data_IF_817101126316
#
_entry.id   IF_817101126316
#
_cell.length_a   1.000
_cell.length_b   1.000
_cell.length_c   1.000
_cell.angle_alpha   90.00
_cell.angle_beta   90.00
_cell.angle_gamma   90.00
#
_symmetry.space_group_name_H-M   'P 1'
#
loop_
_entity.id
_entity.type
_entity.pdbx_description
1 polymer ?
#
# COMPACT_ATOMS: atom_id res chain seq x y z
N UNK A 1 16.60 -26.21 9.61
CA UNK A 1 15.36 -25.85 8.22
C UNK A 1 16.11 -24.13 7.99
N UNK A 2 16.61 -23.89 7.06
CA UNK A 2 16.25 -22.47 6.61
C UNK A 2 15.57 -21.32 6.79
N UNK A 3 15.69 -20.17 6.92
CA UNK A 3 15.06 -19.16 6.58
C UNK A 3 15.85 -18.19 6.03
N UNK A 4 15.17 -17.88 4.49
CA UNK A 4 15.60 -17.27 3.24
C UNK A 4 14.96 -15.79 3.01
N UNK A 5 15.66 -14.99 2.67
CA UNK A 5 14.92 -13.71 2.36
C UNK A 5 15.76 -13.39 0.91
N UNK A 6 14.76 -13.25 0.38
CA UNK A 6 15.22 -12.63 -1.43
C UNK A 6 14.63 -11.05 -1.36
N UNK A 7 15.64 -10.37 -1.45
CA UNK A 7 15.11 -8.69 -1.42
C UNK A 7 15.65 -8.44 -3.32
N UNK A 8 14.63 -7.78 -3.60
CA UNK A 8 14.80 -6.93 -5.21
C UNK A 8 13.89 -5.86 -5.30
N UNK A 9 14.94 -4.59 -5.85
CA UNK A 9 14.59 -3.43 -5.89
C UNK A 9 14.83 -2.76 -7.10
N UNK A 10 14.17 -2.04 -7.64
CA UNK A 10 14.79 -1.48 -8.73
C UNK A 10 14.28 -0.30 -8.60
N UNK A 11 15.09 1.34 -8.71
CA UNK A 11 15.13 2.65 -8.92
C UNK A 11 15.37 3.16 -10.06
N UNK A 12 16.68 2.54 -10.65
CA UNK A 12 17.44 3.53 -11.69
C UNK A 12 17.11 2.69 -12.80
N UNK A 13 15.67 2.94 -13.43
CA UNK A 13 15.22 2.14 -14.67
C UNK A 13 15.88 3.01 -16.11
N UNK A 14 15.99 2.60 -17.12
CA UNK A 14 16.78 3.03 -18.40
C UNK A 14 15.88 3.65 -18.97
N UNK A 15 14.54 3.00 -19.23
CA UNK A 15 13.54 3.22 -19.84
C UNK A 15 12.18 3.28 -19.54
N UNK A 16 11.99 3.58 -18.00
CA UNK A 16 10.99 3.66 -17.64
C UNK A 16 11.31 4.78 -16.49
N UNK A 17 10.07 5.59 -15.68
CA UNK A 17 10.36 6.73 -14.46
C UNK A 17 11.00 6.31 -13.84
N UNK A 18 12.15 6.90 -13.21
CA UNK A 18 13.13 6.10 -12.41
C UNK A 18 11.92 5.87 -10.49
N UNK A 19 12.10 5.31 -9.63
CA UNK A 19 11.43 5.12 -8.79
C UNK A 19 12.16 5.32 -7.18
N UNK A 20 12.44 6.58 -6.94
CA UNK A 20 13.73 6.78 -5.81
C UNK A 20 13.51 6.40 -4.54
N UNK A 21 11.89 5.69 -4.30
CA UNK A 21 11.58 5.57 -2.40
C UNK A 21 11.92 3.62 -3.05
N UNK A 22 11.97 2.97 -3.64
CA UNK A 22 12.72 1.61 -4.03
C UNK A 22 13.93 1.54 -3.38
N UNK A 23 14.90 2.30 -3.22
CA UNK A 23 16.48 2.46 -2.22
C UNK A 23 15.86 2.32 -0.77
N UNK A 24 14.99 3.45 -0.72
CA UNK A 24 15.02 3.03 1.21
C UNK A 24 14.34 2.24 1.45
N UNK A 25 13.61 1.85 0.77
CA UNK A 25 12.34 0.55 0.96
C UNK A 25 13.30 -0.32 1.42
N UNK A 26 14.37 -1.40 0.12
CA UNK A 26 15.33 -2.16 0.58
C UNK A 26 16.03 -2.02 1.41
N UNK A 27 16.68 -0.82 2.11
CA UNK A 27 17.32 -0.20 2.74
C UNK A 27 16.34 -0.78 3.79
N UNK A 28 15.32 -0.49 4.68
CA UNK A 28 14.61 -0.59 5.70
C UNK A 28 14.18 -2.39 5.82
N UNK A 29 13.94 -2.71 4.53
CA UNK A 29 13.81 -4.45 4.74
C UNK A 29 14.80 -5.00 5.11
N UNK A 30 16.32 -5.05 4.47
CA UNK A 30 17.29 -5.19 5.09
C UNK A 30 17.34 -5.28 6.27
N UNK A 31 17.21 -3.94 6.44
CA UNK A 31 17.84 -3.75 8.11
C UNK A 31 17.07 -3.83 9.38
N UNK A 32 15.45 -4.50 9.07
CA UNK A 32 14.83 -4.83 10.20
C UNK A 32 14.38 -6.40 9.67
N UNK A 33 15.21 -6.74 8.67
CA UNK A 33 15.25 -8.70 8.65
C UNK A 33 16.97 -9.64 9.38
N UNK A 34 17.92 -8.14 8.94
CA UNK A 34 19.26 -8.54 9.52
C UNK A 34 18.82 -8.15 11.41
N UNK A 35 18.37 -7.21 11.62
CA UNK A 35 18.07 -7.33 13.87
C UNK A 35 17.10 -8.16 13.80
N UNK A 36 16.37 -8.72 12.75
CA UNK A 36 15.44 -9.95 13.68
C UNK A 36 16.83 -11.39 13.89
N UNK A 37 17.58 -11.53 12.96
CA UNK A 37 18.74 -12.35 12.98
C UNK A 37 17.77 -13.80 12.28
N UNK A 38 16.99 -14.05 11.86
CA UNK A 38 16.28 -15.11 11.56
C UNK A 38 16.18 -15.53 9.97
N UNK A 39 16.88 -14.59 9.08
CA UNK A 39 16.70 -15.15 7.69
C UNK A 39 18.00 -14.61 7.27
N UNK A 40 18.70 -15.50 6.71
CA UNK A 40 19.55 -15.20 5.13
C UNK A 40 19.16 -14.32 4.43
N UNK A 41 20.22 -13.31 3.93
CA UNK A 41 19.34 -12.46 2.83
C UNK A 41 19.90 -12.48 1.82
N UNK A 42 19.54 -12.33 0.80
CA UNK A 42 20.15 -12.40 -0.44
C UNK A 42 19.47 -10.80 -1.27
N UNK A 43 20.34 -9.85 -1.90
CA UNK A 43 20.29 -8.72 -2.25
C UNK A 43 20.11 -8.70 -3.89
N UNK A 44 19.21 -8.22 -4.56
CA UNK A 44 19.31 -7.63 -6.25
C UNK A 44 19.19 -5.87 -6.22
N UNK A 45 19.75 -5.13 -6.41
CA UNK A 45 19.27 -3.77 -6.52
C UNK A 45 19.70 -3.16 -7.65
N UNK A 46 19.04 -2.83 -8.81
CA UNK A 46 18.69 -2.55 -9.82
C UNK A 46 19.50 -3.18 -10.85
N UNK A 47 18.90 -4.53 -10.63
CA UNK A 47 19.49 -5.80 -12.18
C UNK A 47 18.81 -5.77 -12.95
N UNK A 48 19.53 -5.95 -13.81
CA UNK A 48 19.18 -6.13 -15.76
C UNK A 48 18.39 -7.46 -15.58
N UNK A 49 17.50 -7.73 -16.38
CA UNK A 49 16.34 -9.02 -16.66
C UNK A 49 17.75 -10.21 -16.33
N UNK A 50 18.41 -10.50 -17.52
CA UNK A 50 19.59 -11.26 -17.67
C UNK A 50 20.25 -11.81 -15.77
N UNK A 51 20.49 -10.34 -15.10
CA UNK A 51 21.64 -10.31 -14.45
C UNK A 51 20.93 -11.01 -13.02
N UNK A 52 19.08 -10.10 -12.89
CA UNK A 52 18.41 -11.08 -11.64
C UNK A 52 17.99 -12.28 -12.14
N UNK A 53 17.41 -12.74 -13.20
CA UNK A 53 17.11 -14.34 -13.81
C UNK A 53 18.36 -15.01 -13.15
N UNK A 54 19.27 -14.76 -13.88
CA UNK A 54 20.70 -15.78 -13.53
C UNK A 54 21.25 -15.64 -12.01
N UNK A 55 20.83 -14.59 -11.04
CA UNK A 55 20.99 -14.59 -9.83
C UNK A 55 20.25 -15.38 -9.11
N UNK A 56 18.85 -15.25 -9.47
CA UNK A 56 17.80 -16.07 -8.60
C UNK A 56 18.64 -17.69 -9.41
N UNK A 57 18.23 -18.28 -10.31
CA UNK A 57 18.49 -19.52 -10.73
C UNK A 57 19.68 -20.03 -9.74
N UNK A 58 20.90 -18.93 -9.50
CA UNK A 58 21.88 -19.64 -8.94
C UNK A 58 21.37 -19.88 -7.73
N UNK A 59 21.18 -19.11 -6.64
CA UNK A 59 20.58 -18.84 -5.61
C UNK A 59 19.30 -20.29 -5.27
N UNK A 60 18.74 -20.55 -6.00
CA UNK A 60 18.02 -21.34 -6.16
C UNK A 60 18.73 -23.05 -6.16
N UNK A 61 19.38 -22.60 -6.96
CA UNK A 61 20.33 -24.37 -7.34
C UNK A 61 21.11 -24.56 -5.92
N UNK A 62 21.34 -23.84 -5.09
CA UNK A 62 21.91 -23.59 -3.88
C UNK A 62 21.51 -23.77 -2.91
N UNK A 63 19.77 -23.88 -2.56
CA UNK A 63 19.35 -24.25 -2.05
C UNK A 63 18.21 -25.49 -2.29
N UNK A 64 18.77 -25.72 -3.53
CA UNK A 64 17.77 -27.67 -3.69
C UNK A 64 17.86 -28.30 -3.44
N UNK A 65 19.15 -28.56 -2.33
CA UNK A 65 19.31 -29.54 -1.24
C UNK A 65 18.90 -29.26 -0.25
N UNK A 66 18.59 -27.58 0.34
CA UNK A 66 18.21 -27.88 1.93
C UNK A 66 16.72 -27.72 1.79
N UNK A 67 16.79 -28.32 3.53
CA UNK A 67 15.17 -27.76 3.73
C UNK A 67 14.65 -26.28 4.40
N UNK A 68 13.82 -25.61 3.49
CA UNK A 68 13.51 -24.18 3.86
C UNK A 68 12.19 -24.06 4.98
N UNK A 69 12.41 -23.59 6.12
CA UNK A 69 11.31 -22.86 6.83
C UNK A 69 10.24 -22.16 6.27
N UNK A 70 11.29 -21.29 6.24
CA UNK A 70 10.58 -19.99 5.35
C UNK A 70 11.01 -19.23 4.26
N UNK A 71 10.42 -18.53 3.14
CA UNK A 71 10.94 -18.29 1.78
C UNK A 71 10.25 -17.11 1.63
N UNK A 72 11.18 -15.45 1.69
CA UNK A 72 10.76 -14.27 1.83
C UNK A 72 10.98 -14.14 0.47
N UNK A 73 10.59 -13.93 -0.11
CA UNK A 73 10.54 -12.71 -1.60
C UNK A 73 9.56 -11.32 -1.57
N UNK A 74 11.02 -10.46 -1.38
CA UNK A 74 10.34 -8.74 -1.49
C UNK A 74 10.39 -8.49 -2.42
N UNK A 75 9.45 -7.33 -2.76
CA UNK A 75 9.92 -6.58 -3.86
C UNK A 75 9.56 -5.09 -4.20
N UNK A 76 10.34 -4.58 -4.58
CA UNK A 76 9.87 -2.81 -4.85
C UNK A 76 10.52 -2.30 -6.12
N UNK A 77 9.38 -1.97 -6.79
CA UNK A 77 9.76 -1.11 -8.44
C UNK A 77 8.62 -1.42 -9.17
N UNK A 78 8.87 -1.20 -9.91
CA UNK A 78 7.71 -1.56 -11.34
C UNK A 78 7.32 -2.27 -11.50
N UNK A 79 6.01 -2.56 -11.59
CA UNK A 79 4.93 -4.14 -12.54
C UNK A 79 4.10 -3.73 -13.36
N UNK A 80 3.71 -4.76 -14.28
CA UNK A 80 2.52 -4.72 -14.90
C UNK A 80 2.16 -5.75 -14.58
N UNK A 81 0.44 -5.54 -14.98
CA UNK A 81 -0.72 -7.27 -15.35
C UNK A 81 -1.04 -7.25 -16.59
N UNK A 82 -0.62 -7.99 -17.48
CA UNK A 82 -0.58 -8.86 -18.31
C UNK A 82 -1.17 -10.28 -18.76
N UNK A 83 -2.27 -10.60 -18.72
CA UNK A 83 -2.78 -12.39 -17.98
C UNK A 83 -2.40 -12.62 -17.11
N UNK A 84 -0.86 -12.29 -16.46
CA UNK A 84 -0.46 -12.57 -15.09
C UNK A 84 0.35 -11.31 -14.81
N UNK A 85 0.75 -11.63 -13.23
CA UNK A 85 1.58 -10.03 -13.11
C UNK A 85 3.62 -10.02 -13.66
N UNK A 86 4.03 -9.10 -14.10
CA UNK A 86 5.46 -9.19 -14.18
C UNK A 86 5.69 -8.21 -13.64
N UNK A 87 7.41 -8.80 -12.91
CA UNK A 87 8.33 -8.20 -12.50
C UNK A 87 9.30 -6.94 -13.40
N UNK A 88 9.51 -5.78 -13.20
CA UNK A 88 9.85 -5.24 -14.22
C UNK A 88 11.59 -4.79 -13.52
N UNK A 89 12.86 -5.23 -14.33
CA UNK A 89 14.38 -4.94 -14.25
C UNK A 89 14.75 -3.75 -14.59
N UNK A 90 15.56 -3.27 -14.57
CA UNK A 90 15.83 -2.12 -15.09
C UNK A 90 15.92 -1.31 -16.70
N UNK A 91 16.32 -2.45 -17.08
CA UNK A 91 16.74 -2.05 -18.54
C UNK A 91 15.46 -2.97 -19.40
N UNK A 92 13.66 -3.13 -18.65
CA UNK A 92 12.88 -3.12 -19.27
C UNK A 92 12.61 -2.40 -20.25
N UNK A 93 11.96 -3.12 -21.68
CA UNK A 93 11.00 -2.02 -22.97
C UNK A 93 9.95 -3.03 -23.50
N UNK A 94 8.78 -2.52 -23.47
CA UNK A 94 7.88 -3.26 -24.29
C UNK A 94 8.33 -3.51 -25.59
N UNK A 95 9.30 -3.65 -25.97
CA UNK A 95 9.72 -4.38 -27.71
C UNK A 95 10.44 -5.81 -27.47
N UNK A 96 11.00 -5.69 -26.02
CA UNK A 96 11.70 -6.61 -25.47
C UNK A 96 10.92 -7.67 -24.39
N UNK A 97 9.46 -7.50 -24.17
CA UNK A 97 8.55 -7.85 -23.06
C UNK A 97 9.20 -8.76 -22.11
N UNK A 98 9.37 -10.20 -23.26
CA UNK A 98 9.30 -11.47 -22.55
C UNK A 98 10.99 -11.83 -22.13
N UNK A 99 11.17 -11.17 -22.78
CA UNK A 99 13.56 -11.00 -22.03
C UNK A 99 13.21 -9.97 -20.94
N UNK A 100 12.73 -8.97 -20.95
CA UNK A 100 13.30 -7.81 -20.34
C UNK A 100 12.47 -8.01 -18.92
N UNK A 101 11.06 -8.83 -18.58
CA UNK A 101 10.85 -8.83 -17.33
C UNK A 101 10.39 -10.38 -16.97
N UNK A 102 10.56 -10.27 -15.62
CA UNK A 102 10.75 -11.35 -14.64
C UNK A 102 8.88 -11.79 -15.01
N UNK A 103 8.24 -12.92 -15.07
CA UNK A 103 6.84 -13.18 -14.84
C UNK A 103 6.66 -13.64 -13.35
N UNK A 104 5.51 -13.24 -13.13
CA UNK A 104 5.34 -14.18 -11.88
C UNK A 104 5.09 -15.58 -11.62
N UNK A 105 4.53 -16.38 -12.95
CA UNK A 105 4.63 -17.75 -13.31
C UNK A 105 6.09 -18.62 -13.09
N UNK A 106 6.95 -17.41 -13.95
CA UNK A 106 8.72 -18.13 -13.65
C UNK A 106 9.13 -18.10 -12.56
N UNK A 107 8.76 -16.68 -11.38
CA UNK A 107 9.41 -17.31 -10.19
C UNK A 107 8.86 -17.77 -9.27
N UNK A 108 7.30 -18.11 -9.03
CA UNK A 108 6.92 -18.99 -8.81
C UNK A 108 7.03 -20.84 -8.47
N UNK A 109 7.47 -20.78 -10.13
CA UNK A 109 7.80 -21.81 -9.97
C UNK A 109 9.13 -22.31 -10.19
N UNK A 110 10.16 -21.39 -9.56
CA UNK A 110 11.37 -21.32 -9.43
C UNK A 110 11.37 -22.01 -7.87
N UNK A 111 10.50 -20.86 -7.26
CA UNK A 111 9.99 -20.66 -5.66
C UNK A 111 9.77 -22.31 -5.20
N UNK A 112 8.99 -23.02 -5.78
CA UNK A 112 7.92 -24.49 -6.02
C UNK A 112 8.99 -25.42 -5.92
N UNK A 113 10.32 -24.95 -6.92
CA UNK A 113 11.38 -26.00 -6.96
C UNK A 113 12.09 -26.48 -5.49
N UNK A 114 11.71 -25.68 -4.53
CA UNK A 114 12.86 -25.79 -3.18
C UNK A 114 11.57 -26.86 -2.33
N UNK A 115 12.41 -27.37 -1.38
CA UNK A 115 11.36 -28.42 -0.18
C UNK A 115 11.28 -26.76 0.72
N UNK A 116 10.42 -26.42 0.60
CA UNK A 116 9.79 -25.38 1.34
C UNK A 116 8.58 -25.23 2.13
N UNK A 117 8.37 -25.29 3.64
CA UNK A 117 7.12 -25.18 4.41
C UNK A 117 6.13 -24.04 4.15
N UNK A 118 6.86 -22.91 4.10
CA UNK A 118 6.11 -21.61 4.16
C UNK A 118 6.68 -20.55 3.40
N UNK A 119 5.70 -19.93 2.30
CA UNK A 119 6.63 -18.73 1.43
C UNK A 119 5.87 -17.69 1.49
N UNK A 120 6.52 -16.54 1.48
CA UNK A 120 5.95 -15.31 1.67
C UNK A 120 6.33 -14.39 0.29
N UNK A 121 5.54 -13.99 -0.15
CA UNK A 121 6.07 -12.79 -0.87
C UNK A 121 5.21 -11.27 -0.67
N UNK A 122 6.05 -10.43 -0.75
CA UNK A 122 5.70 -8.89 -0.33
C UNK A 122 5.78 -7.87 -1.93
N UNK A 123 4.85 -7.64 -2.60
CA UNK A 123 5.30 -7.35 -3.74
C UNK A 123 4.68 -5.39 -3.65
N UNK A 124 6.07 -4.55 -3.30
CA UNK A 124 5.39 -3.31 -3.04
C UNK A 124 5.86 -2.71 -4.76
N UNK A 125 4.66 -3.43 -5.56
CA UNK A 125 4.45 -2.23 -7.26
C UNK A 125 3.35 -2.20 -7.67
N UNK A 126 3.58 -1.30 -8.42
CA UNK A 126 2.02 -0.51 -9.43
C UNK A 126 1.63 -2.08 -10.26
N UNK A 127 0.41 -2.16 -10.40
CA UNK A 127 -0.22 -3.23 -10.87
C UNK A 127 -0.87 -2.00 -12.58
N UNK A 128 -0.06 -1.51 -12.52
CA UNK A 128 -0.81 -0.42 -13.45
C UNK A 128 -0.17 -1.33 -15.02
N UNK A 129 -1.25 -2.29 -16.01
CA UNK A 129 -1.56 -2.45 -16.80
C UNK A 129 -2.63 -1.58 -17.54
N UNK A 130 -2.09 -0.86 -18.40
CA UNK A 130 -2.90 0.00 -19.45
C UNK A 130 -4.04 -0.96 -19.92
N UNK A 131 -4.88 -1.10 -19.28
CA UNK A 131 -6.38 -1.00 -19.70
C UNK A 131 -7.54 -1.29 -18.62
N UNK A 132 -8.71 -0.46 -19.09
CA UNK A 132 -9.85 -0.98 -18.21
C UNK A 132 -10.21 -1.91 -17.94
N UNK A 133 -9.49 -2.62 -16.67
CA UNK A 133 -10.11 -4.19 -15.95
C UNK A 133 -11.47 -4.07 -15.89
N UNK A 134 -12.24 -4.98 -16.46
CA UNK A 134 -13.58 -5.20 -15.86
C UNK A 134 -13.78 -5.98 -14.64
N UNK A 135 -14.24 -6.02 -14.44
CA UNK A 135 -14.58 -6.80 -12.71
C UNK A 135 -14.30 -7.81 -12.62
N UNK A 136 -14.66 -8.71 -14.01
CA UNK A 136 -14.62 -10.20 -14.50
C UNK A 136 -12.90 -10.38 -13.81
N UNK A 137 -11.75 -9.37 -14.69
CA UNK A 137 -10.32 -9.77 -14.44
C UNK A 137 -9.90 -9.51 -13.06
N UNK A 138 -10.34 -8.93 -12.20
CA UNK A 138 -10.42 -8.83 -10.83
C UNK A 138 -10.01 -10.26 -10.38
N UNK A 139 -11.08 -11.25 -10.66
CA UNK A 139 -11.38 -12.65 -10.46
C UNK A 139 -10.11 -13.05 -11.24
N UNK A 140 -9.80 -12.80 -12.30
CA UNK A 140 -8.54 -14.03 -13.11
C UNK A 140 -7.41 -13.53 -12.30
N UNK A 141 -6.99 -12.45 -12.07
CA UNK A 141 -5.90 -11.89 -11.45
C UNK A 141 -5.77 -12.61 -10.24
N UNK A 142 -7.02 -12.30 -9.12
CA UNK A 142 -6.79 -12.94 -7.73
C UNK A 142 -6.29 -14.43 -8.03
N UNK A 143 -7.24 -15.42 -9.28
CA UNK A 143 -7.19 -17.07 -9.43
C UNK A 143 -5.73 -17.43 -10.23
N UNK A 144 -5.37 -16.17 -10.76
CA UNK A 144 -3.65 -16.72 -11.39
C UNK A 144 -2.64 -16.10 -10.07
N UNK A 145 -2.49 -15.54 -9.32
CA UNK A 145 -2.14 -15.00 -7.50
C UNK A 145 -2.39 -16.05 -6.74
N UNK A 146 -3.30 -16.80 -7.12
CA UNK A 146 -3.60 -17.59 -5.97
C UNK A 146 -3.89 -19.38 -5.84
N UNK A 147 -3.44 -19.33 -7.53
CA UNK A 147 -3.45 -21.06 -7.92
C UNK A 147 -2.06 -21.34 -8.21
N UNK A 148 -1.77 -21.61 -6.32
CA UNK A 148 -0.36 -21.81 -6.53
C UNK A 148 -0.68 -23.56 -5.58
N UNK A 149 0.93 -23.98 -5.44
CA UNK A 149 0.65 -25.65 -4.78
C UNK A 149 1.52 -25.45 -3.39
N UNK A 150 1.56 -24.04 -3.22
CA UNK A 150 2.44 -24.27 -1.53
C UNK A 150 1.87 -24.90 -0.32
N UNK A 151 2.55 -24.90 0.52
CA UNK A 151 1.99 -25.79 1.72
C UNK A 151 1.79 -24.62 2.22
N UNK A 152 2.13 -23.74 2.68
CA UNK A 152 1.27 -22.37 3.02
C UNK A 152 2.14 -21.31 2.71
N UNK A 153 0.95 -20.43 2.64
CA UNK A 153 1.58 -19.13 2.27
C UNK A 153 1.02 -17.47 2.46
N UNK A 154 1.54 -16.43 2.51
CA UNK A 154 1.16 -15.08 2.67
C UNK A 154 1.85 -14.11 1.66
N UNK A 155 0.65 -13.43 1.23
CA UNK A 155 1.07 -12.42 -0.14
C UNK A 155 0.56 -11.27 -0.21
N UNK A 156 1.72 -10.79 -0.19
CA UNK A 156 1.17 -8.78 0.39
C UNK A 156 1.36 -8.16 -1.01
N UNK A 157 0.05 -7.57 -1.53
CA UNK A 157 0.53 -6.67 -2.70
C UNK A 157 0.02 -5.52 -2.48
N UNK A 158 0.93 -4.20 -2.59
CA UNK A 158 0.80 -2.90 -2.16
C UNK A 158 -0.46 -2.56 -2.91
N UNK A 159 -1.13 -2.67 -3.95
CA UNK A 159 -2.00 -1.70 -4.94
C UNK A 159 -2.99 -2.96 -5.69
N UNK A 160 -4.34 -2.60 -5.97
CA UNK A 160 -5.05 -3.60 -6.92
C UNK A 160 -4.69 -3.39 -7.99
N UNK A 161 -5.35 -3.96 -8.98
CA UNK A 161 -4.46 -3.73 -10.47
C UNK A 161 -4.28 -3.03 -11.24
N UNK A 162 -5.69 -1.85 -10.76
CA UNK A 162 -6.24 -0.03 -11.54
C UNK A 162 -5.58 0.71 -10.74
N UNK A 163 -4.54 0.14 -9.97
CA UNK A 163 -4.28 1.54 -9.17
C UNK A 163 -2.61 0.94 -8.82
N UNK A 164 -1.93 2.40 -8.60
CA UNK A 164 -0.29 2.84 -8.72
C UNK A 164 -0.09 2.45 -6.65
N UNK A 165 1.59 1.65 -6.78
CA UNK A 165 2.01 2.02 -5.05
C UNK A 165 2.22 3.41 -5.24
N UNK A 166 2.31 3.70 -4.13
CA UNK A 166 2.92 5.33 -4.08
C UNK A 166 3.73 5.41 -2.68
N UNK A 167 4.91 6.36 -2.77
CA UNK A 167 5.59 6.52 -2.00
C UNK A 167 6.16 8.53 -2.01
N UNK A 168 6.97 8.43 -1.06
CA UNK A 168 7.13 10.05 -0.74
C UNK A 168 9.31 9.96 -0.50
N UNK A 169 9.74 10.90 -0.27
CA UNK A 169 11.30 10.96 0.15
C UNK A 169 11.70 10.09 1.45
N UNK A 170 10.71 9.76 2.04
CA UNK A 170 10.92 8.40 2.99
C UNK A 170 10.94 7.04 3.02
N UNK A 171 10.24 6.74 1.90
CA UNK A 171 10.00 5.15 1.27
C UNK A 171 8.29 4.91 0.31
N UNK A 172 8.13 3.92 0.75
CA UNK A 172 6.79 3.63 -0.18
C UNK A 172 5.81 3.74 0.96
N UNK A 173 4.84 4.10 0.55
CA UNK A 173 3.61 4.11 1.85
C UNK A 173 3.48 2.69 2.47
N UNK A 174 3.67 1.63 1.48
CA UNK A 174 2.86 0.38 1.75
C UNK A 174 4.22 -0.21 2.72
N UNK A 175 5.54 -0.40 2.05
CA UNK A 175 6.81 -0.49 2.76
C UNK A 175 6.86 0.06 4.49
N UNK A 176 6.15 1.35 4.34
CA UNK A 176 6.73 2.16 5.81
C UNK A 176 5.32 1.42 6.62
N UNK A 177 4.49 1.30 6.22
CA UNK A 177 3.41 0.55 7.18
C UNK A 177 3.44 -1.05 7.56
N UNK A 178 4.79 -1.48 6.91
CA UNK A 178 4.84 -2.83 7.74
C UNK A 178 5.63 -2.44 8.14
N UNK A 179 7.05 -1.79 7.93
CA UNK A 179 8.05 -0.74 9.35
C UNK A 179 7.22 -0.43 10.49
N UNK A 180 5.94 0.11 10.80
CA UNK A 180 5.43 0.69 11.29
C UNK A 180 4.75 -0.17 12.39
N UNK A 181 4.21 -1.40 11.34
CA UNK A 181 3.25 -2.34 12.28
C UNK A 181 4.69 -3.04 13.14
N UNK A 182 5.75 -3.40 12.87
CA UNK A 182 6.86 -3.80 13.57
C UNK A 182 6.77 -3.39 14.75
N UNK A 183 7.80 -1.61 14.66
CA UNK A 183 8.34 -0.91 15.20
C UNK A 183 7.52 -0.31 16.67
N UNK A 184 6.22 -0.48 16.12
CA UNK A 184 4.87 0.03 16.96
C UNK A 184 4.41 -1.22 17.64
N UNK A 185 4.52 -2.48 17.34
CA UNK A 185 4.06 -3.59 18.15
C UNK A 185 4.27 -3.84 19.59
N UNK A 186 3.17 -3.83 19.98
CA UNK A 186 3.23 -4.10 21.57
C UNK A 186 4.01 -5.13 22.30
N UNK A 187 3.52 -6.64 21.60
CA UNK A 187 4.17 -7.75 21.64
C UNK A 187 5.64 -7.59 21.54
N UNK A 188 6.37 -8.42 22.03
CA UNK A 188 8.26 -9.02 21.71
C UNK A 188 8.17 -9.84 20.63
N UNK A 189 7.06 -10.51 19.73
CA UNK A 189 6.84 -10.98 18.37
C UNK A 189 5.27 -10.64 17.78
N UNK A 190 5.33 -11.19 16.22
CA UNK A 190 4.44 -10.17 15.58
C UNK A 190 4.42 -11.50 14.74
N UNK A 191 3.19 -11.43 13.99
CA UNK A 191 2.96 -12.71 13.49
C UNK A 191 2.62 -11.81 11.80
N UNK A 192 2.80 -12.48 10.63
CA UNK A 192 2.15 -12.38 9.48
C UNK A 192 0.94 -11.66 9.42
N UNK A 193 -0.18 -12.70 10.05
CA UNK A 193 -1.65 -11.82 10.30
C UNK A 193 -1.39 -10.28 10.65
N UNK A 194 -1.00 -10.42 11.77
CA UNK A 194 -0.93 -8.79 12.68
C UNK A 194 -0.21 -7.53 11.67
N UNK A 195 0.96 -8.09 10.74
CA UNK A 195 1.03 -7.11 9.97
C UNK A 195 0.01 -6.98 8.95
N UNK A 196 -0.86 -7.84 8.31
CA UNK A 196 -1.63 -7.52 7.23
C UNK A 196 -2.78 -6.77 7.76
N UNK A 197 -3.34 -6.91 8.99
CA UNK A 197 -4.14 -6.34 9.72
C UNK A 197 -3.42 -4.71 10.13
N UNK A 198 -2.71 -4.69 10.61
CA UNK A 198 -2.25 -3.01 10.64
C UNK A 198 -2.08 -2.59 9.08
N UNK A 199 -1.38 -2.95 8.25
CA UNK A 199 -1.69 -2.74 6.75
C UNK A 199 -2.72 -2.35 6.61
N UNK A 200 -4.00 -3.22 6.33
CA UNK A 200 -5.48 -3.10 5.79
C UNK A 200 -5.94 -1.49 6.77
N UNK A 201 -5.62 -1.80 8.24
CA UNK A 201 -6.34 -0.35 8.73
C UNK A 201 -5.30 0.92 8.30
N UNK A 202 -4.28 0.72 8.14
CA UNK A 202 -3.42 1.81 7.67
C UNK A 202 -4.32 2.61 6.03
N UNK A 203 -4.72 1.80 5.41
CA UNK A 203 -4.93 1.96 4.13
C UNK A 203 -6.64 2.11 4.02
N UNK A 204 -7.36 1.69 4.84
CA UNK A 204 -8.65 1.96 5.21
C UNK A 204 -9.14 3.51 5.64
N UNK A 205 -9.91 3.97 4.48
CA UNK A 205 -10.01 5.68 4.98
C UNK A 205 -9.31 6.37 4.06
N UNK A 206 -8.47 6.17 3.76
CA UNK A 206 -7.42 7.16 3.40
C UNK A 206 -6.79 7.42 2.13
N UNK A 207 -7.31 7.07 1.24
CA UNK A 207 -6.79 6.96 -0.30
C UNK A 207 -7.65 6.09 -1.39
N UNK A 208 -8.21 6.76 -2.33
CA UNK A 208 -8.79 5.30 -3.02
C UNK A 208 -7.93 4.75 -4.64
N UNK A 209 -6.68 5.74 -4.33
CA UNK A 209 -5.67 5.66 -5.32
C UNK A 209 -4.19 4.38 -4.81
N UNK A 210 -4.90 3.87 -3.86
CA UNK A 210 -4.27 2.38 -3.42
C UNK A 210 -4.83 1.47 -2.26
N UNK A 211 -4.88 0.29 -2.89
CA UNK A 211 -5.73 -0.26 -2.11
C UNK A 211 -4.84 -1.82 -1.82
N UNK A 212 -4.24 -1.87 -0.32
CA UNK A 212 -3.30 -3.71 -0.41
C UNK A 212 -3.97 -4.24 -0.59
N UNK A 213 -3.67 -5.62 -1.59
CA UNK A 213 -4.57 -6.99 -1.27
C UNK A 213 -3.62 -7.79 -0.89
N UNK A 214 -4.55 -9.17 -0.21
CA UNK A 214 -3.54 -9.88 0.69
C UNK A 214 -4.21 -11.74 -0.09
N UNK A 215 -3.14 -12.39 0.12
CA UNK A 215 -3.65 -13.74 -0.68
C UNK A 215 -2.81 -14.83 0.75
N UNK A 216 -3.79 -15.33 1.77
CA UNK A 216 -3.35 -16.31 2.50
C UNK A 216 -3.61 -17.94 2.34
N UNK A 217 -2.74 -18.86 3.05
CA UNK A 217 -3.13 -20.08 3.12
C UNK A 217 -2.16 -20.70 4.18
N UNK A 218 -2.57 -20.47 5.40
CA UNK A 218 -2.42 -20.84 7.04
C UNK A 218 -3.41 -20.85 7.63
N UNK A 219 -3.23 -20.90 9.18
CA UNK A 219 -4.14 -20.70 10.38
C UNK A 219 -3.57 -19.31 11.01
N UNK A 220 -3.30 -18.23 10.19
CA UNK A 220 -2.87 -17.02 10.90
C UNK A 220 -2.13 -17.02 11.71
N UNK A 221 -1.02 -18.02 12.59
CA UNK A 221 -0.22 -18.05 14.04
C UNK A 221 1.08 -18.11 13.83
N UNK A 222 1.50 -17.76 12.33
CA UNK A 222 2.97 -17.97 11.55
C UNK A 222 4.01 -16.59 12.32
N UNK A 223 4.23 -16.66 13.37
CA UNK A 223 5.34 -15.45 13.48
C UNK A 223 6.35 -14.84 12.19
N UNK A 224 6.30 -13.52 11.80
CA UNK A 224 7.05 -12.97 11.02
C UNK A 224 8.20 -12.62 11.65
N UNK A 225 8.72 -11.88 12.39
CA UNK A 225 9.47 -11.33 13.98
C UNK A 225 9.63 -11.56 14.88
N UNK A 226 10.65 -12.01 15.65
CA UNK A 226 10.58 -12.13 17.33
C UNK A 226 11.17 -11.21 17.36
N UNK A 227 11.66 -10.83 18.75
CA UNK A 227 12.53 -10.26 19.92
C UNK A 227 12.77 -8.46 19.27
N UNK A 228 11.23 -8.12 19.10
CA UNK A 228 10.78 -6.99 19.06
C UNK A 228 11.38 -5.58 19.81
N UNK A 229 11.56 -5.67 20.89
CA UNK A 229 12.31 -4.93 22.04
C UNK A 229 13.78 -4.67 20.93
N UNK A 230 14.46 -5.36 20.52
CA UNK A 230 15.84 -4.85 20.48
C UNK A 230 15.93 -4.58 18.66
N UNK A 231 14.70 -4.35 18.09
CA UNK A 231 14.59 -3.61 16.74
C UNK A 231 14.13 -2.68 17.44
N UNK A 232 13.24 -2.06 18.21
CA UNK A 232 12.20 -1.25 18.46
C UNK A 232 13.34 -0.11 19.35
N UNK A 233 14.30 -0.69 20.12
CA UNK A 233 15.46 0.12 20.55
C UNK A 233 16.31 0.76 19.71
N UNK A 234 16.70 -0.01 18.67
CA UNK A 234 17.20 0.13 17.66
C UNK A 234 16.85 1.63 16.50
N UNK A 235 15.18 1.32 16.51
CA UNK A 235 14.76 2.61 16.22
C UNK A 235 14.68 3.76 16.86
N UNK A 236 14.21 3.72 18.24
CA UNK A 236 14.31 4.60 18.88
C UNK A 236 15.58 5.50 19.20
N UNK A 237 16.93 4.85 19.06
CA UNK A 237 17.92 5.65 19.46
C UNK A 237 18.26 6.05 18.31
N UNK A 238 18.28 5.71 16.82
CA UNK A 238 18.89 6.26 15.81
C UNK A 238 18.02 7.74 15.14
N UNK A 239 16.57 7.73 15.83
CA UNK A 239 15.72 9.57 16.08
C UNK A 239 16.53 9.92 17.03
N UNK A 240 16.95 8.99 18.22
CA UNK A 240 18.03 10.13 19.05
C UNK A 240 18.94 10.56 18.58
N UNK A 241 19.58 9.80 18.06
CA UNK A 241 20.92 10.15 17.17
C UNK A 241 21.18 11.12 15.99
N UNK A 242 19.79 10.74 15.49
CA UNK A 242 19.60 11.66 14.60
C UNK A 242 19.36 13.23 14.56
N UNK A 243 19.08 13.44 15.95
CA UNK A 243 18.80 14.79 16.88
C UNK A 243 19.98 15.09 17.50
N UNK A 244 21.46 13.87 17.63
CA UNK A 244 22.20 14.53 18.53
C UNK A 244 23.54 14.59 18.04
N UNK A 245 23.48 14.35 16.84
CA UNK A 245 24.80 14.71 15.70
C UNK A 245 25.21 16.11 15.78
N UNK A 246 26.16 17.13 16.50
CA UNK A 246 26.69 18.40 16.26
C UNK A 246 27.68 18.33 15.64
N UNK A 247 28.13 19.80 14.75
CA UNK A 247 29.22 19.85 14.02
C UNK A 247 28.67 20.11 12.26
N UNK A 248 28.03 21.32 11.75
CA UNK A 248 28.86 22.92 11.82
C UNK A 248 27.33 23.92 11.82
N UNK A 249 27.96 24.68 12.90
CA UNK A 249 26.98 25.96 13.71
C UNK A 249 27.42 27.13 12.46
N UNK A 250 25.91 27.33 11.65
CA UNK A 250 25.20 28.42 11.16
C UNK A 250 23.90 28.70 11.72
N UNK A 251 23.84 29.55 12.63
CA UNK A 251 22.42 29.82 13.35
C UNK A 251 21.02 29.64 12.44
N UNK A 252 19.88 28.93 13.19
CA UNK A 252 18.87 28.89 13.38
C UNK A 252 17.99 28.25 14.33
N UNK A 253 18.12 29.38 15.52
CA UNK A 253 17.28 30.01 16.56
C UNK A 253 15.59 30.02 15.90
N UNK A 254 15.29 28.56 15.56
CA UNK A 254 13.79 28.86 14.45
C UNK A 254 12.90 27.93 14.77
N UNK A 255 13.19 26.81 14.94
CA UNK A 255 12.31 24.85 14.80
C UNK A 255 11.32 24.43 15.78
N UNK A 256 11.83 25.68 16.84
CA UNK A 256 10.64 25.20 18.16
C UNK A 256 9.09 26.08 17.87
N UNK A 257 8.89 26.94 17.17
CA UNK A 257 8.10 27.95 16.55
C UNK A 257 7.64 27.22 15.66
N UNK A 258 8.01 26.69 14.51
CA UNK A 258 7.03 26.12 12.92
C UNK A 258 6.30 24.96 13.46
N UNK A 259 6.63 23.84 14.04
CA UNK A 259 5.82 22.36 14.24
C UNK A 259 4.40 23.19 14.91
N UNK A 260 5.10 24.39 15.51
CA UNK A 260 3.56 24.42 16.37
C UNK A 260 2.88 25.35 15.40
N UNK A 261 3.60 26.50 14.75
CA UNK A 261 2.72 27.27 13.68
C UNK A 261 2.17 26.18 12.50
N UNK A 262 2.90 25.36 12.01
CA UNK A 262 2.70 24.34 11.40
C UNK A 262 1.13 23.45 11.76
N UNK A 263 1.25 23.01 12.64
CA UNK A 263 0.11 22.69 13.43
C UNK A 263 -1.43 23.54 13.81
N UNK A 264 -0.99 24.35 13.90
CA UNK A 264 -2.16 25.27 13.97
C UNK A 264 -2.73 26.03 12.46
N UNK A 265 -1.46 25.82 11.68
CA UNK A 265 -2.28 26.38 10.37
C UNK A 265 -2.61 25.23 9.52
N UNK A 266 -2.30 24.04 10.10
CA UNK A 266 -2.90 22.86 9.15
C UNK A 266 -4.19 22.59 10.01
N UNK A 267 -4.45 22.78 11.42
CA UNK A 267 -6.03 23.03 12.39
C UNK A 267 -6.77 24.03 11.82
N UNK A 268 -6.40 25.25 11.29
CA UNK A 268 -6.98 26.18 10.47
C UNK A 268 -8.09 25.71 9.25
N UNK A 269 -7.05 24.71 8.22
CA UNK A 269 -8.04 23.90 7.69
C UNK A 269 -9.06 23.21 8.15
N UNK A 270 -9.24 22.55 9.36
CA UNK A 270 -10.53 21.90 9.50
C UNK A 270 -11.15 23.10 10.19
N UNK A 271 -12.31 22.63 10.29
CA UNK A 271 -13.83 23.44 10.63
C UNK A 271 -13.87 22.87 12.03
N UNK A 272 -14.15 23.71 13.06
CA UNK A 272 -14.22 23.14 14.35
C UNK A 272 -15.77 22.77 14.65
N UNK A 273 -16.32 21.64 15.22
CA UNK A 273 -16.77 20.80 15.46
C UNK A 273 -18.49 21.78 15.24
N UNK A 274 -18.51 22.79 15.95
CA UNK A 274 -19.55 23.84 16.20
C UNK A 274 -19.87 24.72 15.15
N UNK A 275 -18.31 24.95 14.11
CA UNK A 275 -18.68 25.67 13.32
C UNK A 275 -19.66 24.74 12.38
N UNK A 276 -19.16 23.38 11.77
CA UNK A 276 -19.47 23.05 10.99
C UNK A 276 -21.12 22.32 10.72
N UNK A 277 -21.53 22.17 12.19
CA UNK A 277 -22.63 22.02 12.86
C UNK A 277 -23.28 23.27 12.52
N UNK A 278 -22.92 24.32 12.53
CA UNK A 278 -23.99 25.79 12.37
C UNK A 278 -24.05 26.04 10.95
N UNK A 279 -23.11 25.39 10.21
CA UNK A 279 -22.79 25.36 8.61
C UNK A 279 -23.42 24.85 7.75
N UNK A 280 -23.91 23.73 8.30
CA UNK A 280 -25.05 22.40 7.91
C UNK A 280 -26.33 22.90 8.31
N UNK A 281 -26.85 23.28 9.75
CA UNK A 281 -27.63 23.93 10.54
C UNK A 281 -28.38 24.75 8.93
N UNK A 282 -27.52 25.97 8.56
CA UNK A 282 -27.28 26.84 8.34
C UNK A 282 -27.68 26.69 6.51
N UNK A 283 -27.26 25.38 6.04
CA UNK A 283 -27.81 25.40 4.69
C UNK A 283 -28.95 24.28 4.93
N UNK A 284 -29.55 23.71 6.13
CA UNK A 284 -31.14 23.56 5.99
C UNK A 284 -32.08 24.30 7.02
N UNK A 285 -31.70 25.79 6.56
CA UNK A 285 -31.99 26.40 7.30
C UNK A 285 -33.28 26.86 6.68
N UNK A 286 -35.04 26.50 7.10
CA UNK A 286 -36.03 26.98 6.42
C UNK A 286 -35.85 28.12 5.35
N UNK A 287 -35.16 29.53 5.92
CA UNK A 287 -35.38 30.74 5.27
C UNK A 287 -34.41 31.01 4.47
N UNK A 288 -33.42 30.24 4.36
CA UNK A 288 -32.62 30.23 3.25
C UNK A 288 -33.09 29.27 2.13
N UNK A 289 -33.66 27.97 2.41
CA UNK A 289 -34.32 27.41 1.49
C UNK A 289 -35.17 27.67 0.86
N UNK A 290 -36.45 28.63 1.56
CA UNK A 290 -37.23 29.59 0.87
C UNK A 290 -36.62 30.70 -0.01
N UNK A 291 -35.25 31.33 0.59
CA UNK A 291 -34.70 32.60 -0.46
C UNK A 291 -33.86 31.62 -1.64
N UNK A 292 -33.58 30.64 -1.71
CA UNK A 292 -33.17 29.80 -2.98
C UNK A 292 -33.67 29.73 -4.26
N UNK A 293 -35.44 30.00 -4.01
CA UNK A 293 -35.96 29.96 -5.45
C UNK A 293 -36.45 31.63 -5.59
N UNK A 294 -36.49 31.73 -6.43
CA UNK A 294 -36.57 33.43 -7.41
C UNK A 294 -37.78 33.27 -7.40
N UNK A 295 -38.22 34.89 -7.42
CA UNK A 295 -39.82 35.39 -6.72
C UNK A 295 -40.62 35.14 -8.21
N UNK A 296 -40.41 34.82 -9.50
CA UNK A 296 -40.95 34.21 -10.45
C UNK A 296 -41.56 32.65 -10.21
N UNK A 297 -40.23 32.28 -9.86
CA UNK A 297 -41.11 30.45 -9.09
C UNK A 297 -42.14 31.19 -7.46
N UNK A 298 -42.14 31.55 -6.92
CA UNK A 298 -43.00 31.45 -6.61
C UNK A 298 -44.44 32.51 -6.40
N UNK A 299 -44.26 32.69 -7.51
CA UNK A 299 -45.60 33.60 -7.90
C UNK A 299 -46.03 32.62 -9.20
N UNK A 300 -45.63 30.85 -9.05
CA UNK A 300 -47.01 30.00 -9.77
C UNK A 300 -47.13 28.36 -8.82
N UNK A 301 -45.97 28.68 -7.71
CA UNK A 301 -46.04 27.56 -7.38
C UNK A 301 -46.38 27.88 -5.70
N UNK A 302 -46.66 27.03 -4.60
CA UNK A 302 -46.82 26.88 -3.51
C UNK A 302 -45.67 26.02 -2.66
N UNK A 303 -44.49 26.62 -1.81
CA UNK A 303 -43.08 26.41 -1.71
C UNK A 303 -43.69 25.24 -0.36
N UNK A 304 -43.48 23.96 0.11
CA UNK A 304 -43.47 23.17 1.09
C UNK A 304 -42.32 22.76 1.53
N UNK A 305 -41.72 22.88 2.24
CA UNK A 305 -40.52 22.29 3.02
C UNK A 305 -40.78 21.56 4.43
N UNK A 306 -40.51 20.25 4.24
CA UNK A 306 -40.46 18.85 4.93
C UNK A 306 -39.29 17.90 5.57
N UNK A 307 -38.94 18.90 6.59
CA UNK A 307 -37.49 17.76 7.05
C UNK A 307 -37.48 16.66 7.67
N UNK A 308 -37.25 15.70 6.77
CA UNK A 308 -36.83 14.53 7.23
C UNK A 308 -34.96 14.07 7.93
N UNK A 309 -35.64 13.70 9.12
CA UNK A 309 -34.54 13.56 9.96
C UNK A 309 -34.47 11.52 10.17
N UNK A 310 -34.89 11.05 9.65
CA UNK A 310 -34.76 9.56 9.75
C UNK A 310 -33.99 8.88 8.33
N UNK A 311 -32.38 8.77 8.32
CA UNK A 311 -31.99 7.96 7.11
C UNK A 311 -30.81 7.25 8.89
N UNK A 312 -31.44 6.10 8.20
CA UNK A 312 -31.18 4.64 8.43
C UNK A 312 -30.97 4.79 6.99
N UNK A 313 -29.11 5.32 6.53
CA UNK A 313 -29.06 4.74 5.15
C UNK A 313 -28.10 4.37 5.37
N UNK A 314 -28.05 2.55 5.57
CA UNK A 314 -27.25 1.81 5.57
C UNK A 314 -26.13 1.58 4.23
N UNK A 315 -26.50 2.44 3.36
CA UNK A 315 -25.70 3.00 2.16
C UNK A 315 -25.65 3.74 1.24
N UNK A 316 -24.88 4.75 1.39
CA UNK A 316 -25.09 6.31 0.56
C UNK A 316 -24.80 6.10 -0.99
N UNK A 317 -24.28 4.43 -1.61
CA UNK A 317 -24.51 4.08 -3.01
C UNK A 317 -25.99 3.71 -2.93
N UNK A 318 -27.18 3.71 -2.37
CA UNK A 318 -28.40 3.33 -2.76
C UNK A 318 -29.07 4.65 -2.62
N UNK A 319 -28.59 5.43 -1.61
CA UNK A 319 -29.63 6.68 -2.32
C UNK A 319 -29.09 7.42 -3.50
N UNK A 320 -27.51 7.20 -3.80
CA UNK A 320 -27.18 7.99 -5.00
C UNK A 320 -28.22 6.90 -6.23
N UNK A 321 -28.33 6.06 -6.23
CA UNK A 321 -28.55 5.14 -7.08
C UNK A 321 -30.08 5.50 -7.14
N UNK A 322 -30.71 5.78 -6.37
CA UNK A 322 -32.20 6.12 -6.06
C UNK A 322 -31.95 7.50 -6.89
N UNK A 323 -31.57 8.49 -6.79
CA UNK A 323 -31.69 9.83 -7.08
C UNK A 323 -31.19 9.63 -8.77
N UNK A 324 -30.24 8.83 -8.74
CA UNK A 324 -30.28 8.72 -10.17
C UNK A 324 -31.10 7.84 -11.29
N UNK A 325 -31.78 7.11 -10.80
CA UNK A 325 -32.93 6.26 -11.10
C UNK A 325 -34.06 6.93 -11.45
N UNK A 326 -34.20 7.85 -10.74
CA UNK A 326 -35.45 9.00 -10.48
C UNK A 326 -35.17 10.50 -11.16
N UNK A 327 -33.95 10.36 -11.43
CA UNK A 327 -33.39 12.02 -11.81
C UNK A 327 -34.78 13.22 -12.51
N UNK A 328 -35.37 12.25 -13.32
CA UNK A 328 -36.66 13.16 -14.20
C UNK A 328 -37.56 13.88 -13.02
N UNK A 329 -37.73 13.08 -11.95
CA UNK A 329 -38.62 13.54 -10.55
C UNK A 329 -38.29 14.32 -9.86
N UNK A 330 -36.66 14.39 -9.64
CA UNK A 330 -35.72 15.07 -8.40
C UNK A 330 -35.46 16.31 -9.34
N UNK A 331 -35.16 16.79 -10.45
CA UNK A 331 -34.74 17.35 -11.67
C UNK A 331 -35.35 17.75 -12.86
N UNK A 332 -35.88 19.24 -13.10
CA UNK A 332 -36.51 19.55 -14.05
C UNK A 332 -35.35 19.95 -14.89
N UNK A 333 -35.14 19.46 -16.04
CA UNK A 333 -34.29 20.04 -17.65
C UNK A 333 -34.76 21.81 -17.64
N UNK A 334 -34.25 22.68 -17.37
CA UNK A 334 -34.62 23.51 -17.96
C UNK A 334 -33.57 23.76 -19.59
#
# INVERSE_FOLDING_TARGET
MKNIAILVGNSEYQNLNKLHFCRKDISSMQKILSLSKKFEIHIFENYQSEQLKSGLSKIIRELEKSKINELLFYYTGHGVFKEQFYYLPINFTDKQFETTSLSNNELDDMLKSLDTEMVIKIIDACQSGQQYIKESDQMSVKKSLTQHSFKKCYFFFSSMNNQSSMGDDKGSYFTNAIIESIVTHKTDSIRYADVQSYIADCFNGKNELQTPFFVHQSNATEIFLSDLTSIQKFFENNDLMANNGEGIIQEIENDKIDIVEKLKTLSKKYIAKDVAQKTIECIFDENNINNMFNDDIKLIYDIKIEKHNDYNIDNINKLYNEIEKNKKHFFINL
#
